data_IF_779400952984
#
_entry.id   IF_779400952984
#
_cell.length_a   1.000
_cell.length_b   1.000
_cell.length_c   1.000
_cell.angle_alpha   90.00
_cell.angle_beta   90.00
_cell.angle_gamma   90.00
#
_symmetry.space_group_name_H-M   'P 1'
#
loop_
_entity.id
_entity.type
_entity.pdbx_description
1 polymer ?
#
# COMPACT_ATOMS: atom_id res chain seq x y z
N UNK A 1 2.57 -15.25 -3.68
CA UNK A 1 1.43 -14.65 -2.68
C UNK A 1 0.86 -13.90 -3.75
N UNK A 2 -0.79 -13.91 -3.62
CA UNK A 2 -1.61 -13.26 -4.42
C UNK A 2 -1.54 -11.35 -3.91
N UNK A 3 -1.00 -10.65 -4.46
CA UNK A 3 -1.48 -9.36 -3.51
C UNK A 3 -2.89 -8.77 -5.01
N UNK A 4 -3.70 -8.20 -4.57
CA UNK A 4 -4.43 -7.08 -4.98
C UNK A 4 -3.61 -5.60 -6.11
N UNK A 5 -4.69 -5.56 -6.53
CA UNK A 5 -4.13 -3.94 -7.57
C UNK A 5 -4.36 -3.23 -6.79
N UNK A 6 -4.83 -2.97 -5.59
CA UNK A 6 -4.89 -1.87 -4.51
C UNK A 6 -3.75 -2.11 -3.58
N UNK A 7 -3.04 -3.09 -3.03
CA UNK A 7 -2.25 -3.70 -2.60
C UNK A 7 -1.03 -3.25 -3.19
N UNK A 8 -0.47 -3.50 -4.61
CA UNK A 8 -0.27 -3.58 -5.41
C UNK A 8 0.93 -2.21 -5.68
N UNK A 9 -0.38 -1.15 -5.57
CA UNK A 9 -0.75 0.01 -5.98
C UNK A 9 0.09 0.48 -4.45
N UNK A 10 -0.52 0.35 -3.00
CA UNK A 10 0.24 1.08 -2.00
C UNK A 10 1.61 0.53 -2.10
N UNK A 11 2.26 -0.78 -2.14
CA UNK A 11 3.40 -0.91 -2.28
C UNK A 11 4.50 -0.10 -3.25
N UNK A 12 3.69 0.70 -4.15
CA UNK A 12 4.21 0.82 -5.26
C UNK A 12 4.59 2.58 -4.80
N UNK A 13 3.75 2.79 -4.19
CA UNK A 13 3.22 4.60 -3.58
C UNK A 13 4.51 4.42 -2.73
N UNK A 14 4.69 3.54 -1.43
CA UNK A 14 5.64 3.63 -0.27
C UNK A 14 7.15 3.25 -0.67
N UNK A 15 6.97 2.91 -2.11
CA UNK A 15 8.54 2.64 -2.15
C UNK A 15 9.21 3.83 -3.07
N UNK A 16 8.20 4.98 -3.38
CA UNK A 16 8.63 6.48 -4.08
C UNK A 16 8.22 7.38 -3.03
N UNK A 17 7.67 6.60 -2.05
CA UNK A 17 7.88 8.39 -0.96
C UNK A 17 8.29 7.68 -0.05
N UNK A 18 9.25 8.25 0.90
CA UNK A 18 9.70 7.98 2.26
C UNK A 18 8.98 7.25 3.23
N UNK A 19 7.76 8.18 3.41
CA UNK A 19 6.56 7.82 4.30
C UNK A 19 5.01 7.73 3.76
N UNK A 20 3.92 7.32 3.55
CA UNK A 20 2.76 7.73 3.35
C UNK A 20 1.71 7.45 3.90
N UNK A 21 0.55 8.69 4.09
CA UNK A 21 -0.64 8.08 4.85
C UNK A 21 -1.79 7.54 4.28
N UNK A 22 -2.73 7.19 4.94
CA UNK A 22 -3.84 6.23 4.42
C UNK A 22 -4.26 7.23 3.19
N UNK A 23 -4.68 8.70 3.41
CA UNK A 23 -5.19 9.67 2.49
C UNK A 23 -4.47 9.47 1.09
N UNK A 24 -2.84 9.09 1.44
CA UNK A 24 -2.18 9.10 -0.28
C UNK A 24 -2.94 7.75 -1.05
N UNK A 25 -3.70 6.81 -0.40
CA UNK A 25 -4.15 6.12 -1.28
C UNK A 25 -5.59 6.26 -1.74
N UNK A 26 -6.37 7.59 -1.47
CA UNK A 26 -7.25 7.92 -1.72
C UNK A 26 -7.72 8.04 -3.59
N UNK A 27 -6.26 8.45 -3.80
CA UNK A 27 -6.07 8.69 -5.46
C UNK A 27 -6.58 7.19 -6.27
N UNK A 28 -6.31 5.81 -5.77
CA UNK A 28 -6.43 4.74 -6.48
C UNK A 28 -7.75 4.94 -7.31
N UNK A 29 -9.03 5.77 -6.25
CA UNK A 29 -10.07 5.55 -6.47
C UNK A 29 -10.41 6.91 -7.23
N UNK A 30 -9.68 7.61 -7.61
CA UNK A 30 -10.32 8.71 -8.74
C UNK A 30 -11.38 9.36 -8.23
N UNK A 31 -12.16 10.30 -8.54
CA UNK A 31 -13.19 10.76 -8.98
C UNK A 31 -14.72 9.97 -8.75
N UNK A 32 -14.55 8.43 -8.82
CA UNK A 32 -15.75 7.70 -8.65
C UNK A 32 -15.69 7.49 -7.45
N UNK A 33 -15.60 7.56 -6.36
CA UNK A 33 -16.20 7.40 -4.80
C UNK A 33 -17.27 7.89 -4.47
N UNK A 34 -17.67 6.83 -4.64
CA UNK A 34 -19.05 6.14 -3.84
C UNK A 34 -19.67 6.47 -3.14
N UNK A 35 -18.67 6.26 -2.12
CA UNK A 35 -18.72 6.74 -0.54
C UNK A 35 -17.24 6.55 -0.24
N UNK A 36 -16.94 7.76 0.59
CA UNK A 36 -15.69 7.98 1.42
C UNK A 36 -15.49 7.11 2.57
N UNK A 37 -16.29 6.81 3.41
CA UNK A 37 -16.15 5.71 4.39
C UNK A 37 -15.99 4.39 3.96
N UNK A 38 -16.72 3.71 2.64
CA UNK A 38 -16.50 2.18 2.15
C UNK A 38 -14.67 2.65 1.40
N UNK A 39 -14.64 3.25 1.15
CA UNK A 39 -12.75 3.77 0.35
C UNK A 39 -12.00 3.23 1.53
N UNK A 40 -11.86 4.42 3.15
CA UNK A 40 -11.27 4.12 3.92
C UNK A 40 -11.28 2.51 4.87
N UNK A 41 -12.59 2.10 4.92
CA UNK A 41 -12.29 1.09 5.62
C UNK A 41 -11.79 -0.20 4.20
N UNK A 42 -11.51 -0.32 3.08
CA UNK A 42 -10.97 -1.25 2.26
C UNK A 42 -9.64 -0.71 2.12
N UNK A 43 -9.29 0.42 2.53
CA UNK A 43 -7.67 1.02 2.40
C UNK A 43 -6.74 0.54 3.94
N UNK A 44 -8.47 0.30 4.96
CA UNK A 44 -7.74 0.04 6.17
C UNK A 44 -7.07 -1.22 6.48
N UNK A 45 -8.21 -2.34 5.97
CA UNK A 45 -8.46 -3.23 5.79
C UNK A 45 -7.15 -4.01 5.20
N UNK A 46 -6.70 -3.02 4.28
CA UNK A 46 -5.51 -3.42 3.02
C UNK A 46 -3.93 -3.35 3.74
N UNK A 47 -3.91 -1.80 4.43
CA UNK A 47 -3.13 -1.79 5.20
C UNK A 47 -2.72 -2.52 6.17
N UNK A 48 -3.92 -3.00 7.19
CA UNK A 48 -4.13 -4.32 8.06
C UNK A 48 -3.26 -5.37 7.37
N UNK A 49 -3.49 -5.69 5.90
CA UNK A 49 -3.33 -7.03 5.65
C UNK A 49 -1.89 -6.99 4.86
N UNK A 50 -1.30 -5.98 4.77
CA UNK A 50 -0.07 -6.16 4.44
C UNK A 50 0.77 -5.63 5.83
N UNK A 51 0.45 -5.27 6.81
CA UNK A 51 1.21 -5.50 7.77
C UNK A 51 1.23 -6.58 8.78
N UNK A 52 -0.10 -7.33 8.54
CA UNK A 52 0.30 -8.72 9.07
C UNK A 52 1.27 -9.65 8.07
N UNK A 53 1.70 -9.64 6.78
CA UNK A 53 2.30 -10.03 6.04
C UNK A 53 4.04 -9.65 5.95
N UNK A 54 4.27 -8.78 6.98
CA UNK A 54 5.31 -7.79 7.14
C UNK A 54 5.51 -7.06 6.38
N UNK A 55 4.97 -7.07 5.76
CA UNK A 55 5.30 -6.00 3.98
C UNK A 55 5.13 -4.28 4.37
N UNK A 56 4.87 -4.50 5.69
CA UNK A 56 4.69 -2.71 5.65
C UNK A 56 4.46 -2.70 7.16
N UNK A 57 5.20 -1.12 7.83
CA UNK A 57 5.38 -0.92 9.27
C UNK A 57 4.09 0.11 9.17
N UNK A 58 3.63 -0.11 9.72
CA UNK A 58 2.58 1.27 10.46
C UNK A 58 2.39 1.83 11.54
N UNK A 59 2.85 2.75 11.69
CA UNK A 59 2.90 3.81 12.67
C UNK A 59 1.27 4.56 12.98
N UNK A 60 0.95 4.40 14.00
CA UNK A 60 -0.02 4.91 14.75
C UNK A 60 -0.84 4.65 15.75
N UNK A 61 -1.87 5.39 16.49
CA UNK A 61 -2.54 4.59 17.83
C UNK A 61 -3.55 3.97 18.13
N UNK A 62 -2.91 2.62 18.31
CA UNK A 62 -4.04 1.86 19.16
C UNK A 62 -4.70 1.89 19.96
N UNK A 63 -6.18 2.00 19.57
CA UNK A 63 -7.24 2.32 20.66
C UNK A 63 -7.63 1.59 21.07
N UNK A 64 -8.38 1.00 22.15
CA UNK A 64 -9.80 -0.09 22.76
C UNK A 64 -10.33 -0.40 21.80
N UNK A 65 -10.66 0.61 20.67
CA UNK A 65 -11.60 0.15 19.62
C UNK A 65 -11.01 0.25 17.87
N UNK A 66 -10.11 0.74 17.87
CA UNK A 66 -9.49 0.50 16.51
C UNK A 66 -7.96 0.72 16.34
N UNK A 67 -7.01 0.63 15.66
CA UNK A 67 -5.97 0.88 15.05
C UNK A 67 -6.01 2.22 13.82
N UNK A 68 -5.82 3.29 14.65
CA UNK A 68 -5.30 4.66 13.98
C UNK A 68 -4.00 4.73 13.04
N UNK A 69 -3.70 4.26 12.06
CA UNK A 69 -2.78 3.93 11.08
C UNK A 69 -2.68 5.98 10.56
N UNK A 70 -1.57 6.69 10.78
CA UNK A 70 -0.51 7.69 10.63
C UNK A 70 -0.28 7.31 9.38
N UNK A 71 0.63 6.98 9.29
CA UNK A 71 1.87 6.96 8.55
C UNK A 71 2.21 5.04 8.46
N UNK A 72 2.78 5.01 7.70
CA UNK A 72 2.57 3.67 6.56
C UNK A 72 4.77 3.43 6.16
N UNK A 73 4.94 2.86 5.95
CA UNK A 73 6.52 2.70 5.38
C UNK A 73 6.96 1.42 5.36
N UNK A 74 7.39 0.88 4.17
CA UNK A 74 7.96 -0.36 3.42
C UNK A 74 8.70 -1.18 4.46
N UNK A 75 8.99 -2.34 4.80
CA UNK A 75 9.94 -3.18 5.74
C UNK A 75 10.82 -3.30 4.94
N UNK A 76 11.83 -4.66 5.62
CA UNK A 76 13.18 -5.20 4.17
C UNK A 76 12.52 -6.24 3.34
N UNK A 77 11.25 -6.69 3.95
CA UNK A 77 10.78 -7.74 3.10
C UNK A 77 9.59 -7.09 2.04
N UNK A 78 9.23 -6.20 2.37
CA UNK A 78 8.11 -5.33 1.61
C UNK A 78 9.01 -4.30 0.05
N UNK A 79 9.84 -3.62 0.59
CA UNK A 79 11.29 -3.05 -0.15
C UNK A 79 11.66 -4.42 -1.12
N UNK A 80 12.16 -5.84 -0.61
CA UNK A 80 12.55 -6.23 -1.92
C UNK A 80 11.68 -7.03 -2.39
N UNK A 81 9.90 -6.65 -2.25
CA UNK A 81 8.90 -7.50 -3.07
C UNK A 81 8.48 -6.29 -3.91
N UNK A 82 8.27 -4.94 -3.47
CA UNK A 82 8.43 -4.05 -4.61
C UNK A 82 9.28 -3.84 -5.81
N UNK A 83 10.42 -4.29 -5.42
CA UNK A 83 11.40 -3.89 -5.88
C UNK A 83 11.31 -5.04 -7.38
N UNK A 84 11.09 -6.13 -6.76
CA UNK A 84 10.86 -7.42 -7.87
C UNK A 84 9.29 -7.27 -8.80
N UNK A 85 8.21 -6.34 -8.19
CA UNK A 85 7.59 -5.92 -8.87
C UNK A 85 7.23 -4.80 -9.69
N UNK A 86 8.15 -4.22 -9.57
CA UNK A 86 8.25 -2.78 -10.31
C UNK A 86 9.15 -3.30 -11.33
N UNK A 87 10.27 -4.05 -10.96
CA UNK A 87 11.37 -4.90 -12.32
C UNK A 87 10.60 -5.88 -13.29
N UNK A 88 9.09 -6.67 -12.54
CA UNK A 88 8.67 -7.59 -13.45
C UNK A 88 7.23 -6.81 -14.68
N UNK A 89 7.51 -5.91 -14.21
CA UNK A 89 6.28 -4.64 -14.85
C UNK A 89 7.28 -3.70 -15.82
N UNK A 90 8.97 -3.71 -15.65
CA UNK A 90 8.91 -3.21 -16.67
C UNK A 90 9.32 -3.98 -18.22
N UNK A 91 8.56 -3.37 -19.16
CA UNK A 91 9.42 -4.52 -20.58
C UNK A 91 10.50 -4.11 -20.52
N UNK A 92 11.10 -5.46 -21.05
CA UNK A 92 12.25 -5.49 -21.81
C UNK A 92 12.35 -4.84 -22.88
N UNK A 93 12.96 -3.85 -22.68
CA UNK A 93 13.48 -3.60 -24.59
C UNK A 93 13.81 -4.31 -25.24
N UNK A 94 13.29 -4.40 -26.33
CA UNK A 94 13.82 -5.52 -27.45
C UNK A 94 15.33 -5.07 -28.34
N UNK A 95 15.95 -5.86 -27.50
CA UNK A 95 17.22 -5.19 -28.21
C UNK A 95 17.38 -5.62 -29.75
N UNK A 96 17.32 -5.01 -30.61
CA UNK A 96 17.70 -5.93 -32.04
C UNK A 96 19.52 -5.82 -32.01
#
# INVERSE_FOLDING_TARGET
>A
MRLSKLQKYILERCYNYKSSGPEDFYDFYGEKIKSKKLVQDVIHKSLDSLVSKDLLAAMGKKTARKWFIHRVKLTNLGKKLAIKMIKNRQRKLPIK
#
